data_IF_591930061137
#
_entry.id   IF_591930061137
#
_cell.length_a   1.000
_cell.length_b   1.000
_cell.length_c   1.000
_cell.angle_alpha   90.00
_cell.angle_beta   90.00
_cell.angle_gamma   90.00
#
_symmetry.space_group_name_H-M   'P 1'
#
loop_
_entity.id
_entity.type
_entity.pdbx_description
1 polymer ?
#
# COMPACT_ATOMS: atom_id res chain seq x y z
N UNK A 1 -8.17 15.41 -19.48
CA UNK A 1 -7.71 16.15 -18.24
C UNK A 1 -5.53 15.61 -18.38
N UNK A 2 -5.07 16.36 -18.73
CA UNK A 2 -3.76 15.76 -18.56
C UNK A 2 -3.36 16.64 -17.31
N UNK A 3 -1.83 15.88 -17.03
CA UNK A 3 -1.12 16.27 -16.06
C UNK A 3 -1.15 16.39 -14.88
N UNK A 4 -2.45 15.63 -14.45
CA UNK A 4 -2.85 15.13 -12.72
C UNK A 4 -2.10 13.70 -12.76
N UNK A 5 -1.34 13.87 -11.71
CA UNK A 5 -0.17 12.43 -11.70
C UNK A 5 -0.32 12.18 -9.91
N UNK A 6 -1.14 11.06 -9.96
CA UNK A 6 -1.59 10.60 -8.58
C UNK A 6 -0.18 9.82 -8.15
N UNK A 7 -0.45 10.14 -6.56
CA UNK A 7 0.74 10.20 -5.64
C UNK A 7 1.08 8.44 -6.17
N UNK A 8 0.11 7.87 -5.85
CA UNK A 8 0.11 6.58 -5.80
C UNK A 8 -0.64 5.73 -6.43
N UNK A 9 -0.53 5.17 -7.34
CA UNK A 9 -1.32 3.79 -8.36
C UNK A 9 -0.92 2.32 -7.87
N UNK A 10 -2.41 2.06 -7.51
CA UNK A 10 -2.22 0.04 -7.17
C UNK A 10 -2.53 -0.75 -8.38
N UNK A 11 -1.33 -1.38 -8.41
CA UNK A 11 -1.86 -2.33 -9.87
C UNK A 11 -2.27 -4.08 -9.16
N UNK A 12 -2.17 -4.05 -7.95
CA UNK A 12 -2.52 -5.27 -6.69
C UNK A 12 -2.55 -5.10 -5.56
N UNK A 13 -3.78 -4.84 -5.09
CA UNK A 13 -4.53 -5.82 -5.63
C UNK A 13 -5.92 -5.15 -5.96
N UNK A 14 -6.89 -5.47 -6.55
CA UNK A 14 -7.62 -4.63 -7.29
C UNK A 14 -8.89 -4.56 -6.20
N UNK A 15 -9.57 -3.48 -6.46
CA UNK A 15 -10.52 -3.30 -5.65
C UNK A 15 -11.86 -4.22 -5.33
N UNK A 16 -12.30 -4.19 -4.11
CA UNK A 16 -13.09 -5.26 -3.99
C UNK A 16 -12.26 -7.05 -4.73
N UNK A 17 -11.42 -7.11 -4.85
CA UNK A 17 -10.70 -8.44 -5.33
C UNK A 17 -10.88 -9.07 -4.13
N UNK A 18 -10.71 -10.36 -4.11
CA UNK A 18 -10.46 -11.77 -3.60
C UNK A 18 -9.03 -12.12 -3.11
N UNK A 19 -8.25 -11.90 -1.95
CA UNK A 19 -7.41 -11.95 -1.81
C UNK A 19 -6.79 -13.50 -0.73
N UNK A 20 -5.74 -13.43 -0.84
CA UNK A 20 -5.48 -14.64 0.06
C UNK A 20 -3.99 -14.62 0.30
N UNK A 21 -3.13 -15.16 1.35
CA UNK A 21 -2.31 -15.32 2.16
C UNK A 21 -1.33 -16.33 1.37
N UNK A 22 -0.12 -16.25 0.76
CA UNK A 22 0.87 -14.25 1.07
C UNK A 22 -0.10 -13.49 -0.02
N UNK A 23 -0.34 -12.43 0.84
CA UNK A 23 -0.85 -11.35 -0.67
C UNK A 23 0.49 -10.69 -0.90
N UNK A 24 0.12 -10.79 -2.56
CA UNK A 24 1.54 -9.91 -3.38
C UNK A 24 0.87 -8.23 -3.71
N UNK A 25 1.67 -7.60 -3.80
CA UNK A 25 1.27 -6.28 -3.65
C UNK A 25 2.03 -5.30 -4.87
N UNK A 26 1.55 -4.66 -5.86
CA UNK A 26 2.21 -3.92 -6.85
C UNK A 26 1.90 -3.01 -6.94
N UNK A 27 2.43 -1.31 -7.39
CA UNK A 27 2.16 -0.68 -7.78
C UNK A 27 3.50 0.35 -8.29
N UNK A 28 2.87 1.78 -8.36
CA UNK A 28 3.65 2.96 -8.27
C UNK A 28 3.57 4.16 -7.50
N UNK A 29 4.24 4.62 -6.91
CA UNK A 29 3.95 5.70 -6.13
C UNK A 29 5.27 6.66 -6.43
N UNK A 30 4.90 8.01 -6.27
CA UNK A 30 5.87 9.04 -6.53
C UNK A 30 7.09 8.67 -5.45
N UNK A 31 8.44 9.09 -5.42
CA UNK A 31 9.69 8.69 -5.10
C UNK A 31 9.56 9.61 -3.71
N UNK A 32 8.53 10.64 -3.37
CA UNK A 32 8.61 11.33 -1.97
C UNK A 32 7.64 10.25 -1.12
N UNK A 33 7.08 9.04 -1.43
CA UNK A 33 6.16 8.07 -0.69
C UNK A 33 7.48 7.29 0.00
N UNK A 34 8.26 7.32 -0.62
CA UNK A 34 9.43 6.02 0.26
C UNK A 34 10.66 7.07 1.18
N UNK A 35 10.86 6.20 1.98
CA UNK A 35 12.33 6.87 2.92
C UNK A 35 12.82 5.37 3.42
N UNK A 36 14.29 5.49 2.64
CA UNK A 36 15.14 4.30 2.25
C UNK A 36 14.48 3.53 1.63
N UNK A 37 14.33 3.58 0.51
CA UNK A 37 13.22 3.01 -0.04
C UNK A 37 12.24 1.94 -0.11
N UNK A 38 11.17 2.51 0.95
CA UNK A 38 10.25 1.62 1.61
C UNK A 38 9.03 2.64 2.09
N UNK A 39 7.83 2.04 1.87
CA UNK A 39 6.69 2.29 2.95
C UNK A 39 5.75 1.72 3.61
N UNK A 40 5.25 1.63 4.34
CA UNK A 40 4.70 1.08 5.68
C UNK A 40 3.02 0.87 4.21
N UNK A 41 2.93 -0.78 4.34
CA UNK A 41 1.65 -1.49 4.11
C UNK A 41 0.74 -2.14 5.72
N UNK A 42 -0.48 -1.88 5.53
CA UNK A 42 -1.02 -2.30 6.69
C UNK A 42 -2.16 -3.40 5.91
N UNK A 43 -2.56 -4.29 6.29
CA UNK A 43 -3.88 -4.80 6.40
C UNK A 43 -4.77 -5.02 7.74
N UNK A 44 -6.15 -4.33 7.23
CA UNK A 44 -7.06 -4.65 8.16
C UNK A 44 -8.05 -5.70 8.26
N UNK A 45 -8.47 -6.12 9.33
CA UNK A 45 -9.87 -7.00 8.84
C UNK A 45 -11.20 -5.77 9.15
N UNK A 46 -12.26 -7.06 8.92
CA UNK A 46 -13.41 -6.18 8.97
C UNK A 46 -13.82 -5.31 9.88
N UNK A 47 -13.26 -6.09 10.70
CA UNK A 47 -13.47 -5.18 12.60
C UNK A 47 -12.29 -3.91 12.67
N UNK A 48 -11.45 -3.61 11.66
CA UNK A 48 -10.80 -2.64 11.94
C UNK A 48 -9.22 -2.97 12.02
N UNK A 49 -8.87 -4.25 12.84
CA UNK A 49 -7.68 -4.51 13.27
C UNK A 49 -6.88 -4.77 12.73
N UNK A 50 -5.52 -4.42 12.59
CA UNK A 50 -4.54 -4.75 11.99
C UNK A 50 -4.08 -6.00 11.77
N UNK A 51 -4.27 -6.85 11.13
CA UNK A 51 -3.72 -8.53 10.51
C UNK A 51 -2.29 -8.62 10.50
N UNK A 52 -2.04 -7.92 9.19
CA UNK A 52 -0.60 -8.01 8.84
C UNK A 52 0.12 -6.48 8.84
N UNK A 53 1.39 -6.47 8.41
CA UNK A 53 2.29 -5.49 8.30
C UNK A 53 3.22 -5.71 7.38
N UNK A 54 3.65 -4.98 6.00
CA UNK A 54 4.54 -4.77 5.33
C UNK A 54 5.37 -3.78 4.84
N UNK A 55 5.92 -3.94 3.50
CA UNK A 55 6.24 -2.47 3.04
C UNK A 55 6.47 -3.10 1.67
N UNK A 56 5.98 -1.50 1.03
CA UNK A 56 6.25 -1.47 -0.74
C UNK A 56 7.83 -0.79 -1.02
N UNK A 57 8.38 -1.84 -1.15
CA UNK A 57 10.16 -2.09 -1.56
C UNK A 57 9.78 -1.16 -2.87
N UNK A 58 10.40 -0.09 -3.43
CA UNK A 58 11.13 0.44 -4.50
C UNK A 58 11.89 -0.72 -5.40
N UNK A 59 11.58 -0.44 -6.61
CA UNK A 59 12.36 -1.45 -7.49
C UNK A 59 13.25 -0.88 -8.84
N UNK A 60 13.23 0.51 -8.13
CA UNK A 60 14.52 1.62 -9.05
C UNK A 60 14.89 2.54 -8.09
N UNK A 61 15.67 3.65 -8.66
CA UNK A 61 15.43 4.67 -7.85
C UNK A 61 14.82 5.60 -7.48
N UNK A 62 14.40 5.30 -6.09
CA UNK A 62 13.46 6.25 -5.23
C UNK A 62 13.42 7.70 -4.74
N UNK A 63 14.95 8.04 -4.91
CA UNK A 63 15.22 9.52 -4.62
C UNK A 63 15.02 10.65 -5.96
N UNK A 64 13.56 10.66 -6.07
CA UNK A 64 13.19 10.91 -7.52
C UNK A 64 11.64 11.84 -7.36
N UNK A 65 11.45 13.00 -8.01
CA UNK A 65 10.27 13.42 -7.60
C UNK A 65 9.22 12.42 -8.59
N UNK A 66 9.78 12.05 -9.43
CA UNK A 66 9.12 11.08 -10.35
C UNK A 66 8.39 9.47 -10.00
N UNK A 67 7.48 8.63 -10.35
CA UNK A 67 6.64 7.76 -10.22
C UNK A 67 7.93 6.47 -10.09
N UNK A 68 7.55 5.61 -9.00
CA UNK A 68 8.54 4.95 -8.89
C UNK A 68 7.79 3.19 -8.57
N UNK A 69 8.05 2.40 -9.53
CA UNK A 69 7.48 1.31 -9.21
C UNK A 69 8.15 0.80 -7.73
N UNK A 70 7.16 -0.14 -7.34
CA UNK A 70 7.11 -0.72 -5.79
C UNK A 70 5.89 -2.48 -5.58
N UNK A 71 6.89 -3.05 -4.89
CA UNK A 71 6.21 -4.45 -4.53
C UNK A 71 6.16 -4.91 -3.45
N UNK A 72 5.72 -5.90 -2.60
CA UNK A 72 5.84 -5.93 -1.46
C UNK A 72 4.73 -7.11 -1.08
N UNK A 73 4.98 -7.75 0.09
CA UNK A 73 3.88 -9.19 0.09
C UNK A 73 3.70 -9.19 1.89
N UNK A 74 2.48 -9.40 1.94
CA UNK A 74 1.77 -9.40 3.21
C UNK A 74 1.81 -11.15 3.44
N UNK A 75 2.03 -11.52 4.44
CA UNK A 75 1.63 -13.05 4.82
C UNK A 75 0.44 -12.51 6.15
N UNK A 76 -0.84 -13.15 6.22
CA UNK A 76 -1.55 -13.37 7.09
C UNK A 76 -2.32 -14.58 7.46
N UNK A 77 -3.15 -14.45 9.11
CA UNK A 77 -3.74 -15.36 9.13
C UNK A 77 -5.02 -15.82 8.26
N UNK A 78 -5.51 -16.94 8.50
CA UNK A 78 -6.53 -17.02 7.93
C UNK A 78 -7.73 -16.40 8.54
N UNK A 79 -8.78 -16.02 6.93
CA UNK A 79 -10.47 -14.76 7.60
C UNK A 79 -11.10 -15.95 7.28
N UNK A 80 -12.25 -15.22 7.88
CA UNK A 80 -13.77 -15.97 7.50
C UNK A 80 -13.88 -15.31 5.46
N UNK A 81 -14.11 -16.71 5.02
CA UNK A 81 -14.02 -16.77 3.22
C UNK A 81 -15.49 -15.61 3.44
N UNK A 82 -15.15 -14.39 2.40
CA UNK A 82 -16.48 -13.64 1.94
C UNK A 82 -16.29 -12.28 2.84
N UNK A 83 -15.56 -12.05 3.99
CA UNK A 83 -15.34 -10.76 4.75
C UNK A 83 -14.27 -10.18 4.28
N UNK A 84 -15.08 -9.08 4.43
CA UNK A 84 -14.31 -7.57 3.84
C UNK A 84 -13.12 -7.23 5.15
N UNK A 85 -12.06 -6.38 4.45
CA UNK A 85 -11.03 -5.99 4.62
C UNK A 85 -10.56 -5.08 3.70
N UNK A 86 -9.35 -3.89 4.32
CA UNK A 86 -8.86 -3.17 3.37
C UNK A 86 -7.27 -3.21 3.61
N UNK A 87 -6.25 -2.95 2.62
CA UNK A 87 -5.34 -2.77 2.65
C UNK A 87 -4.80 -1.11 2.62
N UNK A 88 -4.17 -0.64 3.39
CA UNK A 88 -3.42 0.53 3.83
C UNK A 88 -2.11 0.76 2.95
N UNK A 89 -1.91 1.35 2.21
CA UNK A 89 -1.03 2.09 1.34
C UNK A 89 -0.37 3.54 2.12
N UNK A 90 0.75 3.90 3.70
CA UNK A 90 1.17 4.91 3.80
C UNK A 90 2.10 5.36 3.38
N UNK A 91 2.24 6.38 2.92
CA UNK A 91 3.46 7.47 2.67
C UNK A 91 4.27 7.52 3.86
N UNK A 92 6.26 7.14 3.82
CA UNK A 92 6.61 7.19 4.74
C UNK A 92 6.80 8.48 4.68
N UNK A 93 6.37 9.07 6.12
CA UNK A 93 7.04 10.45 6.66
C UNK A 93 7.92 10.53 7.92
N UNK A 94 9.17 10.27 6.91
CA UNK A 94 10.11 11.16 8.08
C UNK A 94 10.09 12.22 9.11
N UNK A 95 9.29 13.59 8.55
CA UNK A 95 9.37 14.59 9.38
C UNK A 95 8.66 14.13 10.74
N UNK A 96 7.71 13.43 10.31
CA UNK A 96 6.54 13.13 11.37
C UNK A 96 5.74 14.23 11.77
N UNK A 97 5.73 14.86 10.89
CA UNK A 97 4.71 16.10 10.73
C UNK A 97 3.01 15.78 10.04
N UNK A 98 2.10 15.74 10.82
CA UNK A 98 1.05 15.22 10.19
C UNK A 98 0.58 15.68 8.92
N UNK A 99 0.81 16.99 8.85
CA UNK A 99 0.44 17.76 7.05
C UNK A 99 0.93 16.75 5.97
N UNK A 100 2.09 16.07 6.30
CA UNK A 100 3.31 15.04 5.09
C UNK A 100 2.55 13.59 5.55
N UNK A 101 1.55 13.96 6.11
CA UNK A 101 0.88 12.13 6.30
C UNK A 101 0.00 12.06 4.71
N UNK A 102 0.33 10.92 4.10
CA UNK A 102 -0.83 10.71 3.17
C UNK A 102 -1.08 8.93 2.88
N UNK A 103 -2.08 8.09 2.73
CA UNK A 103 -2.38 7.40 2.20
C UNK A 103 -3.55 6.73 1.54
N UNK A 104 -3.39 5.69 1.34
CA UNK A 104 -4.86 5.30 -0.09
C UNK A 104 -4.87 3.80 0.75
N UNK A 105 -6.50 3.85 0.85
CA UNK A 105 -6.96 2.50 1.33
C UNK A 105 -7.65 1.71 0.05
N UNK A 106 -7.56 0.32 -0.26
CA UNK A 106 -7.78 -0.24 -1.00
C UNK A 106 -8.63 -1.58 -0.43
N UNK A 107 -10.39 -1.73 -0.84
CA UNK A 107 -11.36 -2.28 -0.07
C UNK A 107 -10.93 -3.89 -0.91
N UNK A 108 -11.08 -5.01 -0.17
CA UNK A 108 -10.42 -6.55 -0.47
C UNK A 108 -11.80 -7.13 0.36
N UNK A 109 -11.52 -8.54 -0.41
CA UNK A 109 -12.43 -9.64 0.28
C UNK A 109 -11.72 -10.98 0.76
N UNK A 110 -11.71 -11.33 2.06
CA UNK A 110 -10.94 -12.86 2.03
C UNK A 110 -12.03 -13.72 1.52
#
# INVERSE_FOLDING_TARGET
>A
MEGVTLPIVIVVPAENSTISSPLHVEGEAQGSWFFEATFPIELHNAAGAVIATGYGEATSEWMTNEVVPFKGTLIFPSQPSGAPGTVHFKKSNASGLPEYDDSIIIPVMF
#
